data_IF_579743147699
#
_entry.id   IF_579743147699
#
_cell.length_a   1.000
_cell.length_b   1.000
_cell.length_c   1.000
_cell.angle_alpha   90.00
_cell.angle_beta   90.00
_cell.angle_gamma   90.00
#
_symmetry.space_group_name_H-M   'P 1'
#
loop_
_entity.id
_entity.type
_entity.pdbx_description
1 polymer ?
#
# COMPACT_ATOMS: atom_id res chain seq x y z
N UNK A 1 -53.49 -51.44 20.91
CA UNK A 1 -53.91 -50.20 19.98
C UNK A 1 -52.70 -49.03 20.77
N UNK A 2 -51.90 -48.81 20.35
CA UNK A 2 -51.03 -47.44 20.48
C UNK A 2 -51.16 -46.36 19.84
N UNK A 3 -51.87 -44.67 20.53
CA UNK A 3 -52.00 -44.02 19.99
C UNK A 3 -51.17 -43.11 20.19
N UNK A 4 -50.50 -42.71 18.75
CA UNK A 4 -49.11 -41.89 18.79
C UNK A 4 -49.55 -40.78 19.16
N UNK A 5 -49.13 -39.47 19.92
CA UNK A 5 -49.53 -38.17 19.98
C UNK A 5 -48.63 -37.57 19.39
N UNK A 6 -49.16 -36.77 17.89
CA UNK A 6 -48.14 -35.77 17.54
C UNK A 6 -48.17 -34.34 18.03
N UNK A 7 -47.18 -33.77 18.35
CA UNK A 7 -46.99 -32.19 19.12
C UNK A 7 -46.56 -31.43 18.14
N UNK A 8 -47.57 -30.52 17.22
CA UNK A 8 -47.21 -29.98 16.33
C UNK A 8 -46.78 -28.48 16.97
N UNK A 9 -45.22 -28.29 16.77
CA UNK A 9 -44.85 -26.77 17.33
C UNK A 9 -45.25 -25.92 16.38
N UNK A 10 -45.88 -25.09 15.97
CA UNK A 10 -45.94 -23.13 15.27
C UNK A 10 -45.24 -22.90 15.38
N UNK A 11 -44.36 -22.57 15.20
CA UNK A 11 -43.13 -21.49 15.41
C UNK A 11 -43.64 -20.05 14.80
N UNK A 12 -43.81 -18.97 15.48
CA UNK A 12 -44.57 -17.83 15.00
C UNK A 12 -42.87 -17.39 14.42
N UNK A 13 -42.92 -16.78 13.48
CA UNK A 13 -42.11 -15.92 12.45
C UNK A 13 -42.15 -14.12 12.78
N UNK A 14 -41.18 -14.04 13.98
CA UNK A 14 -41.46 -12.53 13.95
C UNK A 14 -41.11 -11.66 12.75
N UNK A 15 -41.85 -10.97 12.10
CA UNK A 15 -41.57 -10.03 10.92
C UNK A 15 -40.63 -8.70 11.85
N UNK A 16 -39.42 -8.37 11.31
CA UNK A 16 -38.29 -7.22 11.75
C UNK A 16 -38.55 -6.92 11.03
N UNK A 17 -39.27 -5.55 10.75
CA UNK A 17 -38.94 -4.08 9.86
C UNK A 17 -38.11 -3.64 10.01
N UNK A 18 -37.35 -3.86 8.37
CA UNK A 18 -35.91 -2.95 8.46
C UNK A 18 -36.34 -2.01 7.81
N UNK A 19 -35.79 -0.72 8.12
CA UNK A 19 -35.98 0.56 8.02
C UNK A 19 -35.34 0.76 6.66
N UNK A 20 -35.53 1.29 5.83
CA UNK A 20 -35.13 1.78 4.26
C UNK A 20 -34.15 3.28 4.88
N UNK A 21 -33.03 3.45 4.56
CA UNK A 21 -32.02 4.61 4.83
C UNK A 21 -32.03 4.81 3.40
N UNK A 22 -33.10 5.44 2.63
CA UNK A 22 -32.52 6.24 1.23
C UNK A 22 -31.16 6.95 1.78
N UNK A 23 -30.22 7.22 1.06
CA UNK A 23 -28.90 7.77 1.04
C UNK A 23 -28.83 8.60 -0.12
N UNK A 24 -29.38 9.62 -0.05
CA UNK A 24 -28.99 10.24 -1.66
C UNK A 24 -27.67 10.50 -1.82
N UNK A 25 -26.67 10.35 -2.73
CA UNK A 25 -25.65 10.34 -3.11
C UNK A 25 -25.43 11.67 -3.41
N UNK A 26 -25.40 13.03 -2.56
CA UNK A 26 -24.89 14.01 -3.76
C UNK A 26 -23.70 13.96 -4.78
N UNK A 27 -23.32 13.81 -5.75
CA UNK A 27 -22.24 14.21 -6.28
C UNK A 27 -22.05 15.77 -6.28
N UNK A 28 -20.95 15.80 -5.82
CA UNK A 28 -19.57 16.67 -5.68
C UNK A 28 -18.88 16.69 -6.82
N UNK A 29 -19.27 16.97 -7.64
CA UNK A 29 -18.32 17.34 -9.21
C UNK A 29 -17.72 18.90 -9.10
N UNK A 30 -16.75 19.26 -7.74
CA UNK A 30 -16.05 20.28 -7.40
C UNK A 30 -14.75 19.78 -6.49
N UNK A 31 -13.95 19.00 -7.07
CA UNK A 31 -12.79 18.80 -6.29
C UNK A 31 -11.67 17.94 -7.42
N UNK A 32 -10.58 19.15 -7.70
CA UNK A 32 -9.44 18.19 -8.69
C UNK A 32 -8.30 19.89 -8.42
N UNK A 33 -8.67 20.80 -7.81
CA UNK A 33 -7.70 21.37 -7.96
C UNK A 33 -6.89 22.42 -6.39
N UNK A 34 -7.36 21.74 -5.39
CA UNK A 34 -6.76 21.70 -3.79
C UNK A 34 -6.40 20.71 -3.35
N UNK A 35 -6.21 19.49 -4.28
CA UNK A 35 -5.03 18.46 -3.35
C UNK A 35 -3.52 18.32 -3.72
N UNK A 36 -3.62 18.95 -5.01
CA UNK A 36 -1.75 19.50 -5.06
C UNK A 36 -0.66 19.56 -4.65
N UNK A 37 -1.30 21.22 -4.21
CA UNK A 37 -0.11 22.24 -3.07
C UNK A 37 -0.20 21.82 -1.82
N UNK A 38 -0.92 20.17 -1.09
CA UNK A 38 -0.43 20.18 0.33
C UNK A 38 0.61 19.07 0.00
N UNK A 39 1.33 18.63 -0.45
CA UNK A 39 2.39 17.71 -0.79
C UNK A 39 3.68 18.17 -1.57
N UNK A 40 4.12 19.11 -0.78
CA UNK A 40 5.41 19.73 -1.65
C UNK A 40 6.15 19.96 -0.17
N UNK A 41 7.22 20.12 -0.27
CA UNK A 41 8.07 20.44 0.98
C UNK A 41 8.98 21.35 0.32
N UNK A 42 9.07 22.48 1.06
CA UNK A 42 9.20 23.66 0.93
C UNK A 42 10.70 23.29 1.15
N UNK A 43 11.82 23.96 0.27
CA UNK A 43 13.56 23.76 0.29
C UNK A 43 13.59 25.43 0.79
N UNK A 44 14.56 25.96 1.79
CA UNK A 44 14.82 26.81 2.35
C UNK A 44 16.52 27.24 1.89
N UNK A 45 16.54 28.46 2.44
CA UNK A 45 18.18 28.78 2.27
C UNK A 45 18.49 29.18 3.59
N UNK A 46 17.74 29.20 4.42
CA UNK A 46 18.12 28.80 5.85
C UNK A 46 17.57 27.98 6.59
N UNK A 47 17.64 27.95 8.07
CA UNK A 47 16.71 26.96 9.07
C UNK A 47 15.44 27.85 9.89
N UNK A 48 14.58 28.22 8.79
CA UNK A 48 13.31 29.05 9.36
C UNK A 48 12.55 28.81 8.01
N UNK A 49 11.16 29.33 8.55
CA UNK A 49 10.17 29.41 7.39
C UNK A 49 9.79 30.98 6.77
N UNK A 50 10.51 31.58 7.50
CA UNK A 50 10.77 33.34 6.99
C UNK A 50 11.65 33.07 6.14
N UNK A 51 12.53 32.14 6.00
CA UNK A 51 13.82 32.24 4.69
C UNK A 51 13.18 32.14 3.31
N UNK A 52 13.92 32.67 2.43
CA UNK A 52 13.25 32.26 1.22
C UNK A 52 13.65 30.84 0.80
N UNK A 53 12.68 30.85 0.01
CA UNK A 53 11.95 29.04 -0.56
C UNK A 53 12.93 29.25 -1.64
N UNK A 54 13.78 28.11 -2.14
CA UNK A 54 14.54 27.78 -3.03
C UNK A 54 13.92 27.29 -4.04
N UNK A 55 13.65 25.90 -3.82
CA UNK A 55 12.66 25.55 -4.76
C UNK A 55 11.22 24.26 -3.86
N UNK A 56 10.65 24.09 -4.76
CA UNK A 56 9.52 23.04 -4.03
C UNK A 56 9.82 21.10 -4.42
N UNK A 57 9.87 20.49 -3.28
CA UNK A 57 10.80 19.25 -3.51
C UNK A 57 9.91 18.24 -3.31
N UNK A 58 9.03 17.54 -4.26
CA UNK A 58 8.24 16.77 -4.70
C UNK A 58 8.62 15.77 -3.40
N UNK A 59 7.31 15.19 -2.75
CA UNK A 59 7.51 13.64 -1.65
C UNK A 59 8.31 12.81 -2.33
N UNK A 60 7.62 12.33 -3.47
CA UNK A 60 8.29 11.11 -4.68
C UNK A 60 9.57 11.41 -4.90
N UNK A 61 10.55 12.25 -4.49
CA UNK A 61 11.81 12.26 -4.65
C UNK A 61 12.52 11.93 -3.33
N UNK A 62 13.94 11.99 -3.58
CA UNK A 62 14.93 11.31 -2.49
C UNK A 62 15.83 12.24 -2.28
N UNK A 63 15.75 12.44 -1.51
CA UNK A 63 17.14 13.44 -0.68
C UNK A 63 18.26 12.41 0.22
N UNK A 64 19.47 13.63 0.44
CA UNK A 64 20.39 13.09 1.44
C UNK A 64 20.25 14.22 2.43
N UNK A 65 20.23 13.90 3.76
CA UNK A 65 19.99 14.43 5.13
C UNK A 65 21.48 14.58 5.43
N UNK A 66 22.42 15.79 5.06
CA UNK A 66 23.52 16.10 5.46
C UNK A 66 24.22 16.27 6.76
N UNK A 67 22.87 17.48 7.54
CA UNK A 67 22.94 17.91 8.82
C UNK A 67 21.79 18.36 9.55
N UNK A 68 21.51 18.23 10.78
CA UNK A 68 20.59 18.62 11.41
C UNK A 68 21.25 20.12 12.46
N UNK A 69 20.31 21.34 12.41
CA UNK A 69 20.56 22.36 13.23
C UNK A 69 20.48 21.75 14.74
N UNK A 70 21.70 22.20 15.67
CA UNK A 70 21.92 22.08 16.69
C UNK A 70 20.81 23.03 17.61
N UNK A 71 20.72 24.06 17.11
CA UNK A 71 20.19 25.24 17.95
C UNK A 71 18.57 25.16 17.69
N UNK A 72 17.86 24.16 16.17
CA UNK A 72 16.41 23.78 15.91
C UNK A 72 16.45 23.07 15.44
N UNK A 73 16.57 21.49 16.31
CA UNK A 73 16.28 20.30 16.10
C UNK A 73 15.14 19.84 15.13
N UNK A 74 14.26 20.64 14.56
CA UNK A 74 13.55 20.70 13.40
C UNK A 74 13.79 20.95 11.90
N UNK A 75 15.11 21.72 12.24
CA UNK A 75 15.63 21.77 10.57
C UNK A 75 16.64 20.72 10.07
N UNK A 76 16.63 20.54 9.20
CA UNK A 76 17.64 19.57 8.21
C UNK A 76 18.05 19.93 7.01
N UNK A 77 19.74 20.59 7.22
CA UNK A 77 19.99 20.77 5.22
C UNK A 77 20.30 19.15 4.91
N UNK A 78 20.03 19.83 3.48
CA UNK A 78 19.69 18.59 2.85
C UNK A 78 20.16 19.03 1.30
N UNK A 79 20.68 17.49 0.67
CA UNK A 79 20.88 18.07 -0.85
C UNK A 79 20.31 16.91 -1.78
N UNK A 80 19.57 17.41 -2.73
CA UNK A 80 19.02 16.94 -4.05
C UNK A 80 20.06 15.96 -4.88
N UNK A 81 19.64 14.73 -4.56
CA UNK A 81 20.41 13.83 -5.54
C UNK A 81 20.38 13.69 -7.02
N UNK A 82 19.48 15.11 -7.90
CA UNK A 82 19.30 15.25 -9.05
C UNK A 82 20.00 16.14 -9.67
N UNK A 83 20.14 16.64 -8.72
CA UNK A 83 20.94 18.16 -9.10
C UNK A 83 22.19 19.05 -8.12
N UNK A 84 22.26 18.19 -6.90
CA UNK A 84 23.10 18.77 -6.16
C UNK A 84 22.68 20.22 -5.50
N UNK A 85 21.66 20.47 -5.47
CA UNK A 85 21.09 21.88 -5.16
C UNK A 85 20.77 21.16 -3.52
N UNK A 86 21.09 21.99 -2.26
CA UNK A 86 21.98 22.47 -0.92
C UNK A 86 20.42 23.26 -0.26
N UNK A 87 19.93 22.72 0.50
CA UNK A 87 18.53 23.78 1.16
C UNK A 87 18.63 23.11 2.59
N UNK A 88 17.72 23.77 3.80
CA UNK A 88 17.21 23.67 4.45
C UNK A 88 15.45 23.19 4.31
N UNK A 89 15.04 21.93 4.96
CA UNK A 89 13.84 21.66 5.17
C UNK A 89 13.47 21.58 6.67
N UNK A 90 12.15 21.71 7.28
CA UNK A 90 11.53 21.76 7.88
C UNK A 90 10.83 20.23 8.38
N UNK A 91 11.01 19.58 9.42
CA UNK A 91 10.78 18.15 9.99
C UNK A 91 9.07 18.24 9.93
N UNK A 92 8.52 19.30 11.05
CA UNK A 92 7.62 19.71 10.98
C UNK A 92 6.41 19.51 9.43
N UNK A 93 6.95 20.54 8.46
CA UNK A 93 6.77 20.10 7.52
C UNK A 93 6.67 19.06 6.24
N UNK A 94 7.84 18.50 6.50
CA UNK A 94 7.72 17.17 6.24
C UNK A 94 6.67 15.76 6.66
N UNK A 95 6.73 15.53 7.94
CA UNK A 95 5.99 14.98 8.48
C UNK A 95 4.44 14.97 8.15
N UNK A 96 3.63 16.57 7.99
CA UNK A 96 2.85 16.86 7.79
C UNK A 96 2.29 16.47 6.40
N UNK A 97 3.61 17.06 5.43
CA UNK A 97 2.94 16.68 3.85
C UNK A 97 3.25 15.20 3.37
N UNK A 98 4.03 14.35 4.25
CA UNK A 98 3.90 12.61 4.07
C UNK A 98 2.65 12.23 4.50
N UNK A 99 1.88 13.31 5.99
CA UNK A 99 0.46 12.52 6.50
C UNK A 99 -0.72 13.26 5.46
N UNK A 100 -0.43 14.07 4.93
CA UNK A 100 -1.18 14.64 3.80
C UNK A 100 -1.11 13.63 2.92
N UNK A 101 0.06 13.19 2.16
CA UNK A 101 0.04 12.10 1.14
C UNK A 101 -0.52 11.04 1.64
N UNK A 102 -0.06 10.48 2.82
CA UNK A 102 -0.80 8.97 2.72
C UNK A 102 -2.49 9.23 3.00
N UNK A 103 -2.85 10.28 3.62
CA UNK A 103 -3.95 10.30 3.45
C UNK A 103 -4.45 10.54 2.21
N UNK A 104 -4.19 11.27 1.24
CA UNK A 104 -4.62 11.45 -0.24
C UNK A 104 -4.31 9.74 -0.69
N UNK A 105 -3.67 9.55 -0.31
CA UNK A 105 -3.52 8.00 -0.91
C UNK A 105 -4.80 6.78 -0.50
N UNK A 106 -4.93 7.00 0.60
CA UNK A 106 -6.10 6.59 1.63
C UNK A 106 -8.05 7.00 1.33
N UNK A 107 -7.90 8.31 1.13
CA UNK A 107 -9.03 8.98 1.14
C UNK A 107 -9.50 8.93 -0.76
N UNK A 108 -8.60 8.96 -1.64
CA UNK A 108 -8.99 9.07 -2.73
C UNK A 108 -9.82 7.57 -2.87
N UNK A 109 -11.34 7.63 -3.18
CA UNK A 109 -12.52 6.71 -3.69
C UNK A 109 -10.99 5.35 -4.51
N UNK A 110 -10.18 5.31 -3.90
CA UNK A 110 -9.09 4.35 -4.74
C UNK A 110 -8.98 3.43 -3.57
N UNK A 111 -9.18 3.66 -2.23
CA UNK A 111 -9.16 2.44 -1.38
C UNK A 111 -10.73 1.79 -1.12
N UNK A 112 -11.45 1.40 -2.50
CA UNK A 112 -12.47 0.46 -1.84
C UNK A 112 -11.59 -0.25 -1.18
N UNK A 113 -12.11 -0.79 -0.18
CA UNK A 113 -12.18 -1.85 0.88
C UNK A 113 -12.27 -2.96 -0.02
N UNK A 114 -11.23 -3.69 -0.21
CA UNK A 114 -11.43 -4.72 -1.55
C UNK A 114 -11.63 -5.82 -0.45
N UNK A 115 -12.51 -6.61 -0.24
CA UNK A 115 -12.54 -7.89 1.01
C UNK A 115 -12.78 -9.06 -0.13
N UNK A 116 -11.57 -10.18 -0.15
CA UNK A 116 -11.79 -11.14 -1.05
C UNK A 116 -11.72 -12.08 -0.59
N UNK A 117 -12.53 -13.04 -0.10
CA UNK A 117 -12.77 -14.66 0.43
C UNK A 117 -13.13 -15.56 -0.50
N UNK A 118 -11.78 -16.19 -0.42
CA UNK A 118 -11.73 -17.45 -1.76
C UNK A 118 -11.96 -19.32 -0.78
N UNK A 119 -13.07 -19.44 -0.91
CA UNK A 119 -13.36 -20.51 -0.09
C UNK A 119 -13.32 -21.99 -1.34
N UNK A 120 -12.05 -22.58 -1.23
CA UNK A 120 -12.64 -24.65 -2.37
C UNK A 120 -13.50 -25.25 -1.29
N UNK A 121 -14.07 -25.84 -2.15
CA UNK A 121 -15.42 -26.52 -1.35
C UNK A 121 -15.40 -28.08 -2.64
N UNK A 122 -15.33 -29.23 -2.22
CA UNK A 122 -15.43 -30.11 -3.01
C UNK A 122 -16.95 -30.75 -3.07
N UNK A 123 -16.71 -30.78 -4.20
CA UNK A 123 -18.43 -31.75 -4.60
C UNK A 123 -18.40 -33.04 -4.43
N UNK A 124 -20.06 -33.26 -4.54
CA UNK A 124 -19.71 -34.94 -4.17
C UNK A 124 -19.25 -35.70 -5.30
N UNK A 125 -18.52 -35.50 -6.31
CA UNK A 125 -17.65 -36.35 -7.09
C UNK A 125 -16.59 -35.76 -7.04
N UNK A 126 -16.04 -35.38 -5.85
CA UNK A 126 -14.74 -35.17 -4.94
C UNK A 126 -13.93 -33.75 -6.55
N UNK A 127 -14.30 -33.51 -6.94
CA UNK A 127 -14.18 -32.15 -8.02
C UNK A 127 -13.93 -30.70 -6.92
N UNK A 128 -12.73 -29.45 -7.06
CA UNK A 128 -13.35 -28.98 -6.22
C UNK A 128 -13.53 -28.24 -7.28
N UNK A 129 -14.34 -27.12 -6.58
CA UNK A 129 -15.64 -26.07 -6.58
C UNK A 129 -14.74 -24.31 -6.04
N UNK A 130 -14.23 -23.65 -6.44
CA UNK A 130 -14.02 -22.29 -6.08
C UNK A 130 -15.02 -21.30 -5.67
N UNK A 131 -15.51 -21.13 -4.89
CA UNK A 131 -16.48 -20.24 -4.41
C UNK A 131 -15.73 -18.50 -4.26
N UNK A 132 -15.63 -17.21 -4.68
CA UNK A 132 -15.29 -16.39 -4.71
C UNK A 132 -16.30 -15.13 -4.42
N UNK A 133 -16.10 -14.69 -3.33
CA UNK A 133 -17.04 -13.81 -2.43
C UNK A 133 -15.85 -12.35 -2.96
N UNK A 134 -15.77 -11.06 -3.50
CA UNK A 134 -15.72 -9.80 -3.42
C UNK A 134 -16.66 -9.27 -3.08
N UNK A 135 -16.07 -8.12 -1.58
CA UNK A 135 -16.23 -7.09 -1.24
C UNK A 135 -15.78 -6.11 -1.27
N UNK A 136 -16.82 -4.77 -2.38
CA UNK A 136 -16.20 -3.65 -2.41
C UNK A 136 -16.94 -2.48 -1.96
N UNK A 137 -16.16 -1.86 -0.98
CA UNK A 137 -16.85 -0.75 -0.06
C UNK A 137 -18.12 -0.99 0.92
N UNK A 138 -17.76 -2.77 1.31
CA UNK A 138 -18.59 -3.64 2.22
C UNK A 138 -19.99 -4.08 1.18
N UNK A 139 -20.28 -3.78 -0.06
CA UNK A 139 -21.20 -4.63 -0.79
C UNK A 139 -20.12 -5.50 -1.74
N UNK A 140 -21.35 -7.00 -1.71
CA UNK A 140 -20.92 -7.56 -2.60
C UNK A 140 -20.92 -7.62 -4.02
N UNK A 141 -19.97 -7.56 -4.72
CA UNK A 141 -19.67 -7.76 -6.35
C UNK A 141 -20.94 -9.24 -6.59
N UNK A 142 -20.79 -9.16 -8.19
CA UNK A 142 -21.44 -9.80 -9.03
C UNK A 142 -20.57 -10.86 -9.24
N UNK A 143 -20.75 -12.26 -9.63
CA UNK A 143 -19.70 -13.16 -9.42
C UNK A 143 -19.11 -12.96 -10.61
N UNK A 144 -19.53 -11.94 -11.85
CA UNK A 144 -18.55 -11.78 -12.64
C UNK A 144 -17.66 -11.40 -12.66
N UNK A 145 -17.69 -9.93 -11.86
CA UNK A 145 -17.24 -8.73 -11.75
C UNK A 145 -15.61 -10.13 -10.36
N UNK A 146 -16.39 -10.24 -9.67
CA UNK A 146 -15.59 -11.13 -8.63
C UNK A 146 -14.96 -12.04 -8.82
N UNK A 147 -15.00 -12.90 -10.21
CA UNK A 147 -13.81 -13.66 -11.38
C UNK A 147 -13.12 -12.55 -11.84
N UNK A 148 -13.24 -11.55 -12.24
CA UNK A 148 -12.38 -10.78 -13.08
C UNK A 148 -11.32 -10.15 -11.87
N UNK A 149 -11.87 -9.76 -10.71
CA UNK A 149 -10.74 -9.16 -9.53
C UNK A 149 -9.99 -10.56 -9.23
N UNK A 150 -10.74 -11.85 -9.33
CA UNK A 150 -9.73 -13.13 -8.92
C UNK A 150 -8.46 -13.38 -9.93
N UNK A 151 -9.03 -13.27 -11.31
CA UNK A 151 -8.02 -13.17 -12.56
C UNK A 151 -7.13 -11.84 -12.70
N UNK A 152 -7.12 -10.52 -12.16
CA UNK A 152 -6.16 -10.06 -11.81
C UNK A 152 -5.27 -10.19 -10.76
N UNK A 153 -5.42 -10.90 -9.80
CA UNK A 153 -4.94 -10.96 -8.61
C UNK A 153 -4.05 -12.03 -9.20
N UNK A 154 -4.57 -13.41 -9.48
CA UNK A 154 -4.01 -14.69 -9.87
C UNK A 154 -2.43 -14.04 -11.00
N UNK A 155 -3.21 -12.87 -11.98
CA UNK A 155 -2.06 -12.64 -12.73
C UNK A 155 -1.28 -11.59 -12.22
N UNK A 156 -1.15 -10.85 -11.22
CA UNK A 156 -0.26 -10.06 -10.43
C UNK A 156 0.44 -10.96 -9.46
N UNK A 157 -0.19 -12.04 -9.22
CA UNK A 157 0.45 -13.08 -7.98
C UNK A 157 1.53 -13.75 -8.98
N UNK A 158 1.43 -13.79 -10.54
CA UNK A 158 2.80 -15.03 -11.26
C UNK A 158 3.78 -13.67 -11.18
N UNK A 159 3.52 -12.21 -11.70
CA UNK A 159 4.11 -11.11 -12.02
C UNK A 159 4.79 -11.00 -10.84
N UNK A 160 4.72 -10.78 -9.71
CA UNK A 160 5.65 -10.30 -8.16
C UNK A 160 6.10 -11.54 -7.92
N UNK A 161 5.68 -12.85 -8.58
CA UNK A 161 6.47 -14.25 -7.93
C UNK A 161 7.84 -14.47 -9.28
N UNK A 162 7.45 -13.99 -10.38
CA UNK A 162 8.37 -14.09 -11.71
C UNK A 162 9.56 -12.67 -11.00
N UNK A 163 8.89 -11.70 -10.97
CA UNK A 163 9.94 -10.46 -10.53
C UNK A 163 10.92 -11.13 -9.00
N UNK A 164 10.12 -11.40 -8.39
CA UNK A 164 10.90 -12.18 -6.67
C UNK A 164 11.94 -13.14 -7.48
N UNK A 165 11.52 -14.37 -8.37
CA UNK A 165 12.60 -15.25 -8.80
C UNK A 165 13.82 -14.57 -9.62
N UNK A 166 13.25 -13.22 -10.07
CA UNK A 166 14.95 -12.98 -11.11
C UNK A 166 15.42 -11.89 -10.13
N UNK A 167 14.62 -11.58 -8.87
CA UNK A 167 15.62 -10.68 -7.55
C UNK A 167 16.60 -11.44 -6.91
N UNK A 168 15.82 -12.98 -6.72
CA UNK A 168 16.60 -14.09 -5.94
C UNK A 168 17.76 -14.40 -6.93
N UNK A 169 17.76 -14.50 -8.19
CA UNK A 169 18.88 -15.05 -9.03
C UNK A 169 20.21 -13.94 -9.47
N UNK A 170 19.59 -12.83 -9.22
CA UNK A 170 20.52 -11.46 -9.35
C UNK A 170 21.63 -11.53 -7.78
N UNK A 171 21.03 -12.04 -6.65
CA UNK A 171 21.26 -12.00 -5.51
C UNK A 171 22.39 -12.82 -5.48
N UNK A 172 21.85 -14.23 -5.58
CA UNK A 172 22.87 -15.57 -5.55
C UNK A 172 24.38 -15.47 -6.43
N UNK A 173 23.85 -14.30 -7.46
CA UNK A 173 25.06 -14.35 -8.67
C UNK A 173 25.79 -13.30 -8.12
N UNK A 174 25.63 -12.18 -7.38
CA UNK A 174 26.57 -11.62 -6.20
C UNK A 174 26.76 -12.19 -5.37
N UNK A 175 26.39 -12.62 -4.74
CA UNK A 175 26.97 -13.82 -3.15
C UNK A 175 27.96 -14.59 -3.93
N UNK A 176 27.92 -15.29 -5.41
CA UNK A 176 29.24 -16.06 -5.72
C UNK A 176 30.05 -15.37 -6.42
N UNK A 177 29.73 -14.07 -7.05
CA UNK A 177 31.12 -13.25 -7.37
C UNK A 177 31.46 -12.82 -6.04
N UNK A 178 31.54 -12.27 -4.92
CA UNK A 178 31.60 -11.84 -3.70
C UNK A 178 32.46 -12.99 -3.09
N UNK A 179 32.18 -14.25 -2.96
CA UNK A 179 32.90 -15.37 -2.45
C UNK A 179 33.86 -15.50 -3.23
N UNK A 180 34.07 -15.20 -4.41
CA UNK A 180 35.00 -15.51 -5.41
C UNK A 180 36.32 -14.81 -5.18
N UNK A 181 35.56 -13.28 -4.57
CA UNK A 181 36.95 -12.32 -4.56
C UNK A 181 37.14 -12.16 -3.06
N UNK A 182 36.77 -13.20 -1.93
CA UNK A 182 37.49 -13.36 -0.79
C UNK A 182 38.09 -14.53 -0.86
N UNK A 183 38.18 -15.50 -1.89
CA UNK A 183 38.96 -16.71 -2.12
C UNK A 183 40.26 -16.34 -3.00
N UNK A 184 39.96 -15.47 -3.76
CA UNK A 184 41.33 -14.61 -4.37
C UNK A 184 42.14 -13.73 -3.37
N UNK A 185 41.62 -12.76 -1.98
CA UNK A 185 42.29 -12.25 -1.36
C UNK A 185 42.83 -13.20 -0.67
N UNK A 186 42.43 -14.48 -0.04
CA UNK A 186 42.77 -15.36 0.89
C UNK A 186 43.85 -15.94 0.27
N UNK A 187 43.68 -16.26 -1.22
CA UNK A 187 44.84 -17.35 -1.85
C UNK A 187 46.27 -15.89 -1.81
N UNK A 188 45.67 -14.83 -2.23
CA UNK A 188 46.84 -13.72 -2.19
C UNK A 188 47.57 -13.64 -1.03
N UNK A 189 47.12 -13.50 0.05
CA UNK A 189 47.55 -13.50 1.53
C UNK A 189 48.70 -14.50 1.40
N UNK A 190 48.24 -15.97 1.44
CA UNK A 190 48.83 -16.79 1.52
C UNK A 190 49.87 -17.06 0.74
N UNK A 191 50.45 -16.07 -0.40
CA UNK A 191 51.35 -15.87 -1.08
C UNK A 191 52.95 -14.79 -0.30
N UNK A 192 52.26 -14.40 0.59
CA UNK A 192 53.01 -13.24 1.49
C UNK A 192 53.55 -13.75 2.50
N UNK A 193 53.64 -15.14 3.02
CA UNK A 193 54.12 -15.70 4.30
C UNK A 193 54.80 -16.82 3.74
#
# INVERSE_FOLDING_TARGET
MKTKNIIMSVVFLGIVSTGVYAVTANKSSQQSNLTKKNQEIHLYTSASTSSKVIQDYPLTKSFVVIYQDPKNKDWFKVGDQRNGQVGWISNTQYNQAVSNYQKSLYNEDHFKTQSVYITETRTKDNKPKMNIEVYQNGKKLSEKEAQKVYQNIKINEQKSSREFMQEQKAINYQVHLMNQQMDELDNHNMMFN
#
